data_IF_304493083587
#
_entry.id   IF_304493083587
#
_cell.length_a   1.000
_cell.length_b   1.000
_cell.length_c   1.000
_cell.angle_alpha   90.00
_cell.angle_beta   90.00
_cell.angle_gamma   90.00
#
_symmetry.space_group_name_H-M   'P 1'
#
loop_
_entity.id
_entity.type
_entity.pdbx_description
1 polymer ?
#
# COMPACT_ATOMS: atom_id res chain seq x y z
N UNK A 1 -15.55 0.10 -0.20
CA UNK A 1 -15.03 -0.79 -0.85
C UNK A 1 -15.11 -2.11 -0.01
N UNK A 2 -16.35 -2.85 -0.12
CA UNK A 2 -16.25 -4.22 0.36
C UNK A 2 -14.64 -5.26 0.37
N UNK A 3 -14.46 -5.80 1.28
CA UNK A 3 -13.40 -6.48 1.29
C UNK A 3 -12.64 -6.85 -0.15
N UNK A 4 -11.73 -6.15 -0.53
CA UNK A 4 -11.22 -6.75 -1.76
C UNK A 4 -10.31 -7.85 -1.31
N UNK A 5 -10.30 -9.01 -1.90
CA UNK A 5 -9.66 -10.13 -1.84
C UNK A 5 -8.48 -9.90 -2.40
N UNK A 6 -7.95 -8.65 -3.20
CA UNK A 6 -6.35 -8.81 -3.72
C UNK A 6 -5.66 -8.01 -2.82
N UNK A 7 -6.31 -7.04 -1.78
CA UNK A 7 -5.85 -6.19 -0.83
C UNK A 7 -5.11 -7.00 0.34
N UNK A 8 -6.23 -8.27 0.69
CA UNK A 8 -6.33 -8.99 1.73
C UNK A 8 -5.04 -10.06 1.40
N UNK A 9 -5.04 -10.27 0.04
CA UNK A 9 -3.87 -11.25 -0.56
C UNK A 9 -2.48 -11.02 -0.13
N UNK A 10 -2.71 -9.62 -0.53
CA UNK A 10 -1.23 -8.44 -0.61
C UNK A 10 -0.44 -8.47 1.01
N UNK A 11 -1.33 -8.20 1.61
CA UNK A 11 -1.91 -8.28 3.07
C UNK A 11 -0.53 -9.40 3.59
N UNK A 12 -1.74 -10.46 3.41
CA UNK A 12 -0.71 -11.97 3.77
C UNK A 12 0.91 -12.34 3.05
N UNK A 13 0.57 -12.09 2.12
CA UNK A 13 1.85 -12.19 1.40
C UNK A 13 3.27 -11.04 1.90
N UNK A 14 2.48 -9.87 2.76
CA UNK A 14 3.83 -8.91 3.40
C UNK A 14 3.80 -9.24 4.47
N UNK A 15 2.64 -9.96 5.20
CA UNK A 15 3.11 -10.44 6.49
C UNK A 15 3.93 -11.56 6.14
N UNK A 16 3.67 -12.85 5.92
CA UNK A 16 4.66 -13.87 6.06
C UNK A 16 6.24 -13.25 5.62
N UNK A 17 6.16 -12.20 4.64
CA UNK A 17 7.63 -12.00 4.34
C UNK A 17 8.33 -11.30 4.95
N UNK A 18 7.42 -10.53 6.17
CA UNK A 18 8.25 -9.75 6.83
C UNK A 18 8.11 -10.78 8.66
N UNK A 19 7.63 -11.81 8.51
CA UNK A 19 7.46 -12.71 9.69
C UNK A 19 6.20 -11.80 10.84
N UNK A 20 5.40 -11.54 10.52
CA UNK A 20 4.43 -10.72 11.29
C UNK A 20 3.55 -10.86 11.90
N UNK A 21 2.78 -12.22 12.59
CA UNK A 21 1.92 -13.14 13.08
C UNK A 21 0.26 -12.29 13.21
N UNK A 22 0.83 -11.13 13.97
CA UNK A 22 -0.62 -10.24 14.21
C UNK A 22 -0.61 -8.96 13.84
N UNK A 23 -0.94 -8.57 12.29
CA UNK A 23 -1.59 -7.23 12.12
C UNK A 23 -2.59 -6.37 12.46
N UNK A 24 -2.66 -5.24 12.58
CA UNK A 24 -3.73 -4.96 13.02
C UNK A 24 -4.65 -4.30 12.52
N UNK A 25 -6.29 -4.19 12.48
CA UNK A 25 -7.52 -4.50 11.86
C UNK A 25 -7.01 -3.15 10.79
N UNK A 26 -7.39 -3.49 9.37
CA UNK A 26 -7.15 -2.67 8.41
C UNK A 26 -8.18 -2.27 7.30
N UNK A 27 -8.69 -1.14 7.27
CA UNK A 27 -9.76 -0.40 6.69
C UNK A 27 -9.53 0.19 5.30
N UNK A 28 -10.29 0.05 4.69
CA UNK A 28 -10.22 0.29 3.10
C UNK A 28 -11.19 1.58 2.93
N UNK A 29 -10.50 2.85 2.45
CA UNK A 29 -11.41 3.69 1.93
C UNK A 29 -11.08 4.14 0.47
N UNK A 30 -11.82 5.28 0.20
CA UNK A 30 -11.18 5.87 -1.58
C UNK A 30 -12.01 4.81 -2.34
N UNK A 31 -12.30 5.58 -3.78
CA UNK A 31 -12.81 4.74 -4.74
C UNK A 31 -12.22 5.22 -5.77
N UNK A 32 -11.67 4.82 -7.03
CA UNK A 32 -10.93 5.08 -8.13
C UNK A 32 -9.36 4.98 -7.92
N UNK A 33 -8.31 4.61 -9.30
CA UNK A 33 -7.50 4.15 -8.57
C UNK A 33 -6.55 4.45 -10.52
N UNK A 34 -5.04 4.13 -10.41
CA UNK A 34 -4.61 3.95 -11.64
C UNK A 34 -5.20 3.50 -12.87
N UNK A 35 -5.20 3.78 -13.99
CA UNK A 35 -5.92 3.17 -15.33
C UNK A 35 -4.34 2.02 -15.61
N UNK A 36 -4.47 1.07 -15.03
CA UNK A 36 -3.44 -0.25 -15.16
C UNK A 36 -3.47 -1.28 -15.23
N UNK A 37 -3.35 -2.24 -16.56
CA UNK A 37 -3.30 -3.92 -15.90
C UNK A 37 -3.41 -4.62 -15.17
N UNK A 38 -2.22 -4.10 -13.89
CA UNK A 38 -1.91 -4.82 -12.98
C UNK A 38 -2.72 -3.97 -11.88
N UNK A 39 -2.95 -4.35 -10.64
CA UNK A 39 -3.65 -4.26 -8.73
C UNK A 39 -2.49 -3.31 -8.09
N UNK A 40 -1.72 -2.36 -9.10
CA UNK A 40 -0.75 -1.02 -8.90
C UNK A 40 -1.91 -0.42 -7.64
N UNK A 41 -3.38 -0.39 -7.59
CA UNK A 41 -3.79 0.93 -6.54
C UNK A 41 -3.72 -0.28 -5.30
N UNK A 42 -3.82 -1.18 -5.59
CA UNK A 42 -4.04 -2.24 -4.17
C UNK A 42 -2.74 -2.64 -3.82
N UNK A 43 -1.67 -2.64 -4.51
CA UNK A 43 -0.24 -2.85 -3.81
C UNK A 43 -0.02 -1.67 -3.41
N UNK A 44 -0.31 -0.08 -3.87
CA UNK A 44 0.39 1.02 -3.42
C UNK A 44 -0.41 0.90 -1.55
N UNK A 45 -1.83 0.73 -1.66
CA UNK A 45 -2.50 0.54 -0.33
C UNK A 45 -2.24 -0.19 0.39
N UNK A 46 -1.83 -1.55 0.09
CA UNK A 46 -1.43 -2.63 1.16
C UNK A 46 -0.26 -1.94 1.14
N UNK A 47 0.90 -1.45 0.89
CA UNK A 47 2.18 -1.21 1.26
C UNK A 47 2.18 -0.36 2.36
N UNK A 48 1.06 0.62 1.82
CA UNK A 48 1.05 1.96 3.04
C UNK A 48 0.53 1.46 4.34
N UNK A 49 -0.57 0.55 3.64
CA UNK A 49 -1.83 0.34 5.35
C UNK A 49 -0.61 -0.51 6.20
N UNK A 50 0.10 -1.74 5.60
CA UNK A 50 1.29 -2.25 6.07
C UNK A 50 2.16 -1.91 7.26
N UNK A 51 2.91 -0.99 6.23
CA UNK A 51 3.93 0.07 7.10
C UNK A 51 3.69 0.44 8.04
N UNK A 52 1.97 1.12 8.00
CA UNK A 52 1.39 1.82 9.24
C UNK A 52 1.03 1.12 10.30
N UNK A 53 0.71 -0.21 10.15
CA UNK A 53 0.23 -0.97 11.12
C UNK A 53 1.67 -1.58 11.58
N UNK A 54 2.68 -1.55 10.98
CA UNK A 54 3.85 -1.93 11.59
C UNK A 54 4.04 -0.88 13.18
N UNK A 55 3.91 0.42 12.42
CA UNK A 55 4.66 1.85 12.71
C UNK A 55 3.71 1.95 13.81
N UNK A 56 2.17 0.94 13.98
CA UNK A 56 1.50 1.53 15.34
C UNK A 56 2.12 0.55 16.02
N UNK A 57 2.31 -0.88 16.01
CA UNK A 57 2.48 -2.01 16.96
C UNK A 57 4.32 -1.40 17.60
N UNK A 58 5.31 -0.16 16.63
CA UNK A 58 6.27 -0.13 16.92
C UNK A 58 6.68 1.33 17.98
N UNK A 59 5.15 1.95 17.60
CA UNK A 59 5.13 3.40 18.43
C UNK A 59 3.99 3.44 19.62
N UNK A 60 3.13 2.55 19.70
CA UNK A 60 1.68 2.16 20.45
C UNK A 60 2.04 0.78 21.28
N UNK A 61 3.45 0.10 21.22
CA UNK A 61 3.27 -1.60 21.62
C UNK A 61 2.04 -2.40 21.51
N UNK A 62 1.39 -1.80 20.32
CA UNK A 62 0.23 -2.58 20.46
C UNK A 62 -0.25 -2.64 18.63
N UNK A 63 -1.43 -3.32 18.35
CA UNK A 63 -1.53 -3.20 17.31
C UNK A 63 -2.93 -2.42 16.90
N UNK A 64 -3.08 -1.33 16.26
CA UNK A 64 -4.02 -0.37 16.65
C UNK A 64 -4.74 0.07 15.00
N UNK A 65 -5.85 -0.42 14.84
CA UNK A 65 -6.70 -0.52 13.77
C UNK A 65 -6.15 0.83 12.68
N UNK A 66 -6.17 1.02 11.12
CA UNK A 66 -5.17 1.22 10.46
C UNK A 66 -6.42 1.89 9.37
N UNK A 67 -6.27 2.91 8.78
CA UNK A 67 -7.27 3.23 7.47
C UNK A 67 -6.52 4.05 6.50
N UNK A 68 -6.78 2.85 5.30
CA UNK A 68 -5.82 3.77 4.33
C UNK A 68 -6.83 4.40 2.97
N UNK A 69 -6.95 5.61 2.47
CA UNK A 69 -7.97 5.71 1.14
C UNK A 69 -6.26 5.32 0.21
N UNK A 70 -7.40 4.14 -0.99
CA UNK A 70 -7.00 3.54 -1.79
C UNK A 70 -6.75 4.62 -2.96
N UNK A 71 -7.57 5.25 -3.15
CA UNK A 71 -7.36 6.50 -3.78
C UNK A 71 -6.11 7.45 -4.20
N UNK A 72 -6.04 7.95 -2.53
CA UNK A 72 -4.64 8.52 -2.33
C UNK A 72 -3.78 7.78 -2.58
N UNK A 73 -3.27 6.92 -2.05
CA UNK A 73 -2.83 5.82 -2.21
C UNK A 73 -2.10 5.50 -3.54
N UNK A 74 -2.86 5.37 -4.61
CA UNK A 74 -3.01 5.23 -6.06
C UNK A 74 -2.17 6.97 -6.81
N UNK A 75 -2.39 8.05 -5.87
CA UNK A 75 -2.49 9.43 -6.14
C UNK A 75 -0.77 9.62 -6.05
N UNK A 76 -0.40 9.14 -4.92
CA UNK A 76 1.06 8.37 -4.69
C UNK A 76 2.21 8.06 -5.66
N UNK A 77 1.65 6.92 -5.57
CA UNK A 77 2.40 5.40 -6.76
C UNK A 77 1.94 6.21 -8.24
N UNK A 78 1.06 7.01 -8.48
CA UNK A 78 1.09 7.39 -9.93
C UNK A 78 2.14 8.84 -9.72
N UNK A 79 3.28 9.20 -8.96
CA UNK A 79 4.18 10.27 -8.92
C UNK A 79 5.15 9.14 -9.48
N UNK A 80 5.58 9.88 -11.00
CA UNK A 80 7.02 9.52 -11.57
C UNK A 80 7.97 10.23 -10.81
N UNK A 81 9.11 10.07 -9.91
CA UNK A 81 10.39 10.98 -10.01
C UNK A 81 10.62 11.08 -11.39
N UNK A 82 10.76 12.80 -12.09
CA UNK A 82 11.27 13.13 -12.73
C UNK A 82 13.15 12.69 -12.87
N UNK A 83 13.68 12.29 -13.27
CA UNK A 83 14.78 12.10 -13.19
C UNK A 83 15.53 13.42 -13.80
N UNK A 84 16.36 14.12 -12.79
CA UNK A 84 17.24 15.77 -13.54
C UNK A 84 18.12 15.43 -14.31
N UNK A 85 18.70 16.13 -14.64
CA UNK A 85 19.97 15.68 -15.33
C UNK A 85 20.16 14.48 -16.21
N UNK A 86 19.13 13.31 -16.04
CA UNK A 86 19.62 12.35 -16.80
C UNK A 86 18.34 12.71 -18.57
N UNK A 87 19.84 12.71 -19.17
CA UNK A 87 19.47 12.97 -20.26
C UNK A 87 19.53 11.00 -21.30
N UNK A 88 18.05 10.67 -21.74
CA UNK A 88 17.71 9.35 -22.37
C UNK A 88 18.97 9.24 -23.54
N UNK A 89 19.64 7.69 -22.63
CA UNK A 89 21.22 7.38 -24.07
C UNK A 89 19.92 7.20 -25.29
N UNK A 90 21.09 8.31 -26.47
CA UNK A 90 20.22 8.10 -28.07
C UNK A 90 20.55 6.84 -28.13
N UNK A 91 19.09 6.50 -28.88
CA UNK A 91 18.60 5.06 -29.72
C UNK A 91 19.22 4.86 -30.44
#
# INVERSE_FOLDING_TARGET
MPSSPILSALLQQMADAFGVENLPPMHWTGQGGLRSPFYVTELAAASMGFAAGLLTLYRQGKPTPVTTDCRLASFWFGMSLRPQGWQLPGL
#
